data_IF_556696105500
#
_entry.id   IF_556696105500
#
_cell.length_a   1.000
_cell.length_b   1.000
_cell.length_c   1.000
_cell.angle_alpha   90.00
_cell.angle_beta   90.00
_cell.angle_gamma   90.00
#
_symmetry.space_group_name_H-M   'P 1'
#
loop_
_entity.id
_entity.type
_entity.pdbx_description
1 polymer ?
#
# COMPACT_ATOMS: atom_id res chain seq x y z
N UNK A 1 17.93 22.15 21.16
CA UNK A 1 16.55 21.61 21.92
C UNK A 1 15.84 21.31 20.45
N UNK A 2 15.79 20.08 19.96
CA UNK A 2 15.47 19.94 18.64
C UNK A 2 13.44 19.84 18.91
N UNK A 3 12.95 20.71 18.31
CA UNK A 3 11.45 21.15 18.22
C UNK A 3 11.03 19.94 17.76
N UNK A 4 9.74 19.00 18.37
CA UNK A 4 9.38 17.75 18.04
C UNK A 4 8.10 18.25 17.29
N UNK A 5 9.08 17.76 15.88
CA UNK A 5 8.14 17.56 14.32
C UNK A 5 6.89 16.70 15.00
N UNK A 6 5.75 16.84 14.86
CA UNK A 6 4.73 16.61 15.22
C UNK A 6 4.54 15.98 14.04
N UNK A 7 4.90 14.43 13.15
CA UNK A 7 4.50 13.87 12.21
C UNK A 7 2.69 14.12 12.16
N UNK A 8 2.06 15.21 11.57
CA UNK A 8 0.68 15.14 10.85
C UNK A 8 0.37 14.08 10.00
N UNK A 9 -0.05 13.13 10.35
CA UNK A 9 -0.89 12.74 9.08
C UNK A 9 -1.37 13.68 8.34
N UNK A 10 -0.88 13.20 6.74
CA UNK A 10 -1.38 14.20 5.41
C UNK A 10 -2.78 13.50 5.08
N UNK A 11 -4.16 14.25 5.22
CA UNK A 11 -5.11 14.30 4.67
C UNK A 11 -5.34 13.89 2.94
N UNK A 12 -5.70 13.08 1.92
CA UNK A 12 -5.72 13.52 1.12
C UNK A 12 -7.16 13.89 0.72
N UNK A 13 -7.54 15.26 0.21
CA UNK A 13 -8.23 15.68 -0.31
C UNK A 13 -8.55 15.25 -1.65
N UNK A 14 -10.09 14.55 -2.47
CA UNK A 14 -9.93 14.10 -3.60
C UNK A 14 -11.74 14.44 -4.07
N UNK A 15 -11.57 14.91 -4.97
CA UNK A 15 -13.12 14.86 -5.92
C UNK A 15 -14.25 13.63 -5.28
N UNK A 16 -15.56 13.76 -5.43
CA UNK A 16 -16.86 12.97 -5.41
C UNK A 16 -16.23 11.76 -6.52
N UNK A 17 -16.19 12.84 -7.85
CA UNK A 17 -16.12 12.54 -9.74
C UNK A 17 -14.94 10.92 -9.20
N UNK A 18 -13.63 11.55 -8.50
CA UNK A 18 -12.44 10.50 -8.33
C UNK A 18 -12.82 9.50 -7.88
N UNK A 19 -12.77 9.71 -6.51
CA UNK A 19 -13.89 8.48 -5.60
C UNK A 19 -14.08 7.30 -6.55
N UNK A 20 -15.51 7.80 -7.50
CA UNK A 20 -16.05 6.62 -8.18
C UNK A 20 -14.92 6.16 -9.31
N UNK A 21 -14.26 6.74 -10.05
CA UNK A 21 -13.10 6.10 -10.53
C UNK A 21 -12.60 5.44 -10.29
N UNK A 22 -11.98 6.04 -9.16
CA UNK A 22 -11.07 5.26 -8.14
C UNK A 22 -11.55 3.69 -7.77
N UNK A 23 -12.68 3.57 -7.66
CA UNK A 23 -13.79 2.68 -7.37
C UNK A 23 -13.69 1.37 -8.12
N UNK A 24 -13.81 1.84 -9.34
CA UNK A 24 -13.79 1.16 -10.94
C UNK A 24 -12.51 0.76 -10.74
N UNK A 25 -11.51 1.03 -10.92
CA UNK A 25 -9.87 1.01 -11.20
C UNK A 25 -10.13 0.04 -10.31
N UNK A 26 -9.82 0.16 -8.71
CA UNK A 26 -9.53 -0.98 -7.99
C UNK A 26 -10.54 -2.18 -7.81
N UNK A 27 -12.17 -2.32 -8.57
CA UNK A 27 -12.76 -3.06 -8.63
C UNK A 27 -12.08 -4.27 -9.87
N UNK A 28 -11.51 -3.43 -11.05
CA UNK A 28 -10.69 -4.57 -11.81
C UNK A 28 -9.48 -4.73 -11.73
N UNK A 29 -8.37 -3.87 -10.56
CA UNK A 29 -7.36 -4.62 -10.09
C UNK A 29 -7.59 -5.81 -9.17
N UNK A 30 -8.43 -5.74 -8.04
CA UNK A 30 -9.13 -6.66 -7.42
C UNK A 30 -8.95 -8.17 -7.64
N UNK A 31 -9.26 -8.10 -9.09
CA UNK A 31 -9.08 -9.80 -9.62
C UNK A 31 -7.60 -10.61 -10.05
N UNK A 32 -6.89 -9.82 -10.03
CA UNK A 32 -5.58 -9.75 -10.18
C UNK A 32 -4.76 -9.63 -8.62
N UNK A 33 -5.36 -8.74 -7.60
CA UNK A 33 -4.42 -8.87 -5.88
C UNK A 33 -5.14 -10.52 -5.73
N UNK A 34 -6.51 -10.99 -6.17
CA UNK A 34 -6.86 -11.91 -5.41
C UNK A 34 -6.16 -13.49 -6.02
N UNK A 35 -5.25 -13.28 -7.52
CA UNK A 35 -4.63 -14.20 -7.91
C UNK A 35 -3.31 -14.56 -7.79
N UNK A 36 -2.87 -13.35 -7.42
CA UNK A 36 -1.51 -12.78 -7.55
C UNK A 36 -0.56 -13.13 -6.25
N UNK A 37 -1.32 -12.54 -5.07
CA UNK A 37 -0.96 -12.34 -3.91
C UNK A 37 -1.04 -13.88 -3.40
N UNK A 38 0.21 -14.23 -2.54
CA UNK A 38 0.42 -15.68 -1.81
C UNK A 38 -0.70 -15.61 -0.84
N UNK A 39 -1.15 -16.78 -0.21
CA UNK A 39 -1.73 -16.59 0.61
C UNK A 39 -1.58 -16.66 2.18
N UNK A 40 -0.15 -16.20 2.66
CA UNK A 40 0.55 -15.66 3.55
C UNK A 40 -0.24 -14.83 3.40
N UNK A 41 -0.23 -13.95 2.59
CA UNK A 41 -0.32 -12.07 2.93
C UNK A 41 -1.71 -11.70 3.65
N UNK A 42 -1.57 -11.23 4.28
CA UNK A 42 -3.00 -10.89 5.07
C UNK A 42 -3.07 -9.80 5.36
N UNK A 43 -2.19 -8.39 4.85
CA UNK A 43 -2.57 -6.36 4.75
C UNK A 43 -3.11 -6.45 3.62
N UNK A 44 -4.43 -5.94 3.93
CA UNK A 44 -5.25 -4.85 2.89
C UNK A 44 -5.91 -5.72 1.98
N UNK A 45 -6.26 -7.29 2.77
CA UNK A 45 -6.97 -8.44 2.22
C UNK A 45 -8.04 -8.54 2.68
N UNK A 46 -9.45 -8.55 1.68
CA UNK A 46 -10.60 -8.76 2.17
C UNK A 46 -10.88 -10.61 3.03
N UNK A 47 -11.91 -10.24 4.20
CA UNK A 47 -11.80 -11.58 5.34
C UNK A 47 -10.53 -11.84 5.55
N UNK A 48 -9.44 -10.87 5.65
CA UNK A 48 -8.24 -11.01 6.41
C UNK A 48 -7.81 -10.24 7.63
N UNK A 49 -8.21 -10.80 8.39
CA UNK A 49 -7.74 -10.05 9.91
C UNK A 49 -6.76 -10.03 10.94
N UNK A 50 -6.54 -9.07 11.75
CA UNK A 50 -5.43 -9.11 12.55
C UNK A 50 -5.58 -9.82 13.66
N UNK A 51 -6.58 -9.94 14.05
CA UNK A 51 -7.03 -11.42 15.06
C UNK A 51 -6.16 -12.86 14.31
N UNK A 52 -6.35 -12.84 12.97
CA UNK A 52 -6.53 -14.24 12.52
C UNK A 52 -5.04 -14.74 12.31
N UNK A 53 -4.06 -13.23 12.35
CA UNK A 53 -2.77 -13.04 12.15
C UNK A 53 -1.95 -13.98 13.43
N UNK A 54 -2.75 -12.72 14.72
CA UNK A 54 -2.41 -13.55 16.15
C UNK A 54 -2.78 -14.93 16.32
N UNK A 55 -3.62 -15.18 16.05
CA UNK A 55 -4.25 -16.53 16.00
C UNK A 55 -3.40 -17.60 15.37
N UNK A 56 -2.92 -17.27 14.06
CA UNK A 56 -1.82 -18.30 13.55
C UNK A 56 -0.44 -17.98 14.50
N UNK A 57 0.31 -16.67 14.94
CA UNK A 57 1.49 -16.57 15.63
C UNK A 57 1.27 -17.47 16.42
N UNK A 58 0.08 -17.40 17.42
CA UNK A 58 -0.33 -18.82 18.76
C UNK A 58 0.10 -20.01 18.27
N UNK A 59 -0.73 -19.78 17.60
CA UNK A 59 -1.24 -21.47 16.97
C UNK A 59 0.52 -22.12 16.75
N UNK A 60 1.77 -21.33 15.73
CA UNK A 60 2.96 -21.55 15.65
C UNK A 60 3.85 -22.12 16.88
N UNK A 61 3.35 -21.09 17.93
CA UNK A 61 4.02 -21.15 19.18
C UNK A 61 3.65 -22.71 20.21
N UNK A 62 2.56 -22.69 20.17
CA UNK A 62 1.95 -24.19 20.72
C UNK A 62 2.53 -25.16 20.09
N UNK A 63 2.59 -25.63 18.47
CA UNK A 63 3.17 -26.43 17.87
C UNK A 63 4.47 -26.21 18.16
N UNK A 64 5.28 -25.46 18.37
CA UNK A 64 6.46 -25.38 18.48
C UNK A 64 7.20 -25.82 19.99
N UNK A 65 6.04 -25.47 21.18
CA UNK A 65 6.17 -26.42 22.37
C UNK A 65 5.92 -27.74 22.28
N UNK A 66 5.03 -28.04 21.77
CA UNK A 66 4.50 -29.41 21.25
C UNK A 66 5.83 -30.56 21.15
N UNK A 67 6.85 -29.73 20.12
CA UNK A 67 7.44 -30.72 19.31
C UNK A 67 8.76 -30.53 20.09
N UNK A 68 9.04 -29.53 21.14
CA UNK A 68 9.63 -29.08 22.05
C UNK A 68 11.25 -28.41 20.83
N UNK A 69 10.88 -27.39 19.61
CA UNK A 69 11.14 -26.87 18.55
C UNK A 69 11.60 -25.25 18.70
N UNK A 70 12.50 -25.08 18.49
CA UNK A 70 13.14 -23.92 18.69
C UNK A 70 12.48 -23.05 17.99
N UNK A 71 11.71 -21.74 18.11
CA UNK A 71 11.78 -21.26 16.53
C UNK A 71 11.84 -19.90 16.76
N UNK A 72 12.15 -19.03 15.84
CA UNK A 72 12.86 -16.98 16.15
C UNK A 72 11.75 -16.72 15.32
N UNK A 73 11.35 -14.99 15.35
CA UNK A 73 10.56 -14.32 15.04
C UNK A 73 11.62 -13.17 14.54
N UNK A 74 11.34 -12.68 13.52
CA UNK A 74 11.86 -11.52 13.18
C UNK A 74 10.42 -10.84 12.60
N UNK A 75 10.50 -9.36 13.18
CA UNK A 75 9.53 -8.51 12.60
C UNK A 75 9.95 -7.45 12.12
N UNK A 76 9.69 -7.07 11.19
CA UNK A 76 10.02 -6.05 10.09
C UNK A 76 9.28 -4.74 9.81
N UNK A 77 9.46 -3.71 10.57
CA UNK A 77 8.78 -2.58 10.30
C UNK A 77 8.92 -1.72 9.29
N UNK A 78 7.92 -0.99 8.00
CA UNK A 78 8.37 -0.20 6.91
C UNK A 78 8.29 1.24 7.07
N UNK A 79 9.50 1.94 7.41
CA UNK A 79 9.31 3.23 7.90
C UNK A 79 8.65 3.85 6.45
N UNK A 80 7.85 4.73 6.45
CA UNK A 80 6.67 5.69 5.45
C UNK A 80 6.90 4.31 3.90
N UNK A 81 6.17 3.02 4.56
CA UNK A 81 6.20 2.43 3.21
C UNK A 81 5.57 2.69 1.82
N UNK A 82 4.22 3.25 2.61
CA UNK A 82 3.61 4.01 1.21
C UNK A 82 4.18 4.75 0.32
N UNK A 83 4.74 5.84 0.82
CA UNK A 83 5.25 6.91 0.44
C UNK A 83 7.26 6.76 -0.25
N UNK A 84 7.34 5.34 -0.01
CA UNK A 84 9.11 5.44 -0.50
C UNK A 84 8.03 3.97 -1.64
N UNK A 85 6.99 3.92 -2.13
CA UNK A 85 6.99 3.82 -3.67
C UNK A 85 7.58 3.79 -4.65
N UNK A 86 8.45 3.52 -5.73
CA UNK A 86 8.93 3.45 -6.58
C UNK A 86 8.24 3.59 -7.96
N UNK A 87 7.73 4.36 -8.87
CA UNK A 87 6.85 4.32 -9.55
C UNK A 87 7.12 3.41 -10.95
N UNK A 88 8.12 3.92 -11.65
CA UNK A 88 8.99 2.86 -12.52
C UNK A 88 9.41 1.25 -12.28
N UNK A 89 9.34 1.02 -10.69
CA UNK A 89 9.42 -0.13 -9.86
C UNK A 89 7.91 -0.65 -10.39
N UNK A 90 6.82 0.05 -9.54
CA UNK A 90 5.40 -0.38 -9.67
C UNK A 90 5.17 -1.09 -11.38
N UNK A 91 5.42 0.13 -12.00
CA UNK A 91 4.84 -0.44 -13.15
C UNK A 91 5.42 -1.69 -13.92
N UNK A 92 6.50 -1.52 -13.74
CA UNK A 92 7.13 -2.63 -14.26
C UNK A 92 6.34 -4.29 -13.64
N UNK A 93 6.59 -4.29 -12.39
CA UNK A 93 5.50 -5.45 -11.66
C UNK A 93 4.17 -5.32 -12.04
N UNK A 94 3.30 -4.55 -12.03
CA UNK A 94 2.13 -4.75 -12.75
C UNK A 94 2.29 -5.24 -14.15
N UNK A 95 2.98 -5.05 -14.97
CA UNK A 95 2.97 -5.61 -16.06
C UNK A 95 3.77 -7.27 -16.22
N UNK A 96 4.56 -7.43 -15.65
CA UNK A 96 5.02 -8.43 -15.17
C UNK A 96 3.98 -9.51 -14.26
N UNK A 97 2.76 -9.40 -13.41
CA UNK A 97 1.79 -9.88 -12.64
C UNK A 97 1.11 -10.08 -14.08
N UNK A 98 1.15 -9.33 -15.14
CA UNK A 98 -0.10 -9.57 -16.32
C UNK A 98 -1.22 -8.58 -16.47
N UNK A 99 -1.37 -7.57 -15.43
CA UNK A 99 -2.02 -6.73 -15.66
C UNK A 99 -2.16 -6.03 -16.69
N UNK A 100 -3.53 -6.02 -17.83
CA UNK A 100 -3.66 -5.31 -19.22
C UNK A 100 -2.56 -3.82 -19.17
N UNK A 101 -2.62 -3.74 -20.22
CA UNK A 101 -0.95 -2.86 -20.69
C UNK A 101 -2.56 -1.09 -20.79
N UNK A 102 -3.79 -1.62 -21.15
CA UNK A 102 -4.55 0.17 -20.81
C UNK A 102 -4.73 0.00 -19.34
N UNK A 103 -5.00 -0.93 -18.56
CA UNK A 103 -5.52 -0.25 -17.23
C UNK A 103 -3.94 -0.06 -16.73
N UNK A 104 -2.65 -0.24 -16.80
CA UNK A 104 -0.97 0.22 -16.89
C UNK A 104 -1.40 1.54 -17.21
N UNK A 105 -1.78 1.45 -18.11
CA UNK A 105 -1.20 3.30 -18.70
C UNK A 105 -2.29 4.06 -18.07
N UNK A 106 -3.95 3.71 -17.93
CA UNK A 106 -4.34 4.52 -17.14
C UNK A 106 -3.90 5.24 -15.52
N UNK A 107 -3.22 3.67 -15.04
CA UNK A 107 -3.01 4.08 -13.47
C UNK A 107 -1.28 5.00 -13.71
N UNK A 108 -0.56 4.93 -15.02
CA UNK A 108 0.41 6.24 -15.03
C UNK A 108 -0.21 7.33 -15.29
N UNK A 109 -0.97 7.69 -16.23
CA UNK A 109 -1.35 8.53 -16.19
C UNK A 109 -2.14 9.18 -15.15
N UNK A 110 -2.93 8.60 -14.37
CA UNK A 110 -3.32 9.16 -12.74
C UNK A 110 -1.99 9.91 -11.81
N UNK A 111 -1.30 8.54 -11.78
CA UNK A 111 0.10 9.52 -10.82
C UNK A 111 1.42 10.19 -11.85
N UNK A 112 0.42 10.59 -13.10
CA UNK A 112 1.79 11.44 -14.02
C UNK A 112 0.90 12.72 -13.92
N UNK A 113 1.88 13.65 -13.41
CA UNK A 113 1.52 14.83 -13.33
C UNK A 113 1.10 15.44 -12.06
N UNK A 114 0.80 14.44 -10.74
CA UNK A 114 0.33 14.74 -9.79
C UNK A 114 0.99 15.68 -8.70
N UNK A 115 0.09 16.63 -8.72
CA UNK A 115 0.62 18.07 -7.84
C UNK A 115 -0.26 18.28 -6.43
N UNK A 116 0.60 18.37 -5.55
CA UNK A 116 -0.24 18.63 -4.20
C UNK A 116 0.48 19.92 -3.78
N UNK A 117 -0.37 20.03 -2.52
CA UNK A 117 -0.24 21.67 -2.06
C UNK A 117 -0.81 21.69 -0.59
N UNK A 118 -0.24 21.75 0.49
CA UNK A 118 -0.35 22.25 2.05
C UNK A 118 -1.16 23.31 2.77
N UNK A 119 -2.15 22.73 2.66
CA UNK A 119 -2.80 23.83 3.52
C UNK A 119 -2.95 23.82 5.08
N UNK A 120 -2.21 24.91 5.76
CA UNK A 120 -1.76 25.19 6.94
C UNK A 120 -2.79 26.17 7.46
N UNK A 121 -2.19 26.15 9.19
CA UNK A 121 -3.57 27.51 9.40
C UNK A 121 -2.57 28.79 9.42
N UNK A 122 -1.54 28.90 9.11
CA UNK A 122 -1.09 30.23 8.13
C UNK A 122 -1.52 30.19 6.74
N UNK A 123 -2.45 29.55 5.74
CA UNK A 123 -2.00 29.93 4.57
C UNK A 123 -1.67 28.70 3.53
N UNK A 124 -1.87 28.85 2.46
CA UNK A 124 -1.55 27.71 1.35
C UNK A 124 -0.15 27.58 0.85
N UNK A 125 0.87 26.39 0.75
CA UNK A 125 1.61 26.35 0.54
C UNK A 125 2.02 26.61 -0.80
N UNK A 126 3.19 26.38 -1.55
CA UNK A 126 3.16 26.95 -3.28
C UNK A 126 2.64 25.29 -3.93
N UNK A 127 2.38 24.76 -5.14
CA UNK A 127 1.82 23.44 -5.55
C UNK A 127 3.51 23.14 -5.77
N UNK A 128 3.47 21.64 -5.74
CA UNK A 128 4.71 20.46 -5.93
C UNK A 128 4.20 19.61 -6.26
N UNK A 129 5.09 18.80 -7.28
CA UNK A 129 4.88 17.82 -7.97
C UNK A 129 5.20 16.40 -7.30
N UNK A 130 4.33 15.56 -6.97
CA UNK A 130 4.59 13.78 -6.45
C UNK A 130 5.23 13.39 -7.46
N UNK A 131 6.67 12.83 -6.89
CA UNK A 131 6.98 11.99 -7.87
C UNK A 131 7.98 10.40 -7.43
N UNK A 132 6.77 10.23 -6.22
CA UNK A 132 7.37 9.23 -5.70
C UNK A 132 6.17 8.73 -4.56
N UNK A 133 5.75 7.38 -4.14
CA UNK A 133 4.57 7.05 -3.16
C UNK A 133 3.78 6.75 -3.63
N UNK A 134 2.79 6.01 -2.84
CA UNK A 134 1.23 6.23 -3.48
C UNK A 134 0.67 7.12 -2.21
N UNK A 135 -0.97 7.81 -2.54
CA UNK A 135 -1.37 8.24 -1.86
C UNK A 135 -1.76 7.47 -0.94
N UNK A 136 -1.98 7.91 0.76
CA UNK A 136 -2.40 6.81 1.75
C UNK A 136 -3.90 6.71 1.94
N UNK A 137 -4.59 7.91 1.28
CA UNK A 137 -5.82 7.69 1.72
C UNK A 137 -6.75 7.07 0.34
N UNK A 138 -5.88 7.01 -0.48
CA UNK A 138 -6.50 6.02 -1.97
C UNK A 138 -6.84 4.81 -1.89
N UNK A 139 -8.18 4.71 -2.24
CA UNK A 139 -8.71 3.45 -1.91
C UNK A 139 -8.09 2.19 -2.49
N UNK A 140 -7.38 2.68 -3.63
CA UNK A 140 -6.57 1.14 -4.52
C UNK A 140 -4.78 1.25 -4.28
N UNK A 141 -4.68 2.41 -3.61
CA UNK A 141 -2.99 2.42 -2.51
C UNK A 141 -2.79 1.20 -1.98
N UNK A 142 -3.53 0.73 -1.21
CA UNK A 142 -2.92 -0.98 -0.62
C UNK A 142 -3.00 -1.90 -1.49
N UNK A 143 -3.72 -1.84 -2.57
CA UNK A 143 -3.32 -2.56 -3.94
C UNK A 143 -2.21 -2.46 -4.43
N UNK A 144 -1.56 -1.54 -4.91
CA UNK A 144 -0.28 -1.10 -5.16
C UNK A 144 0.93 -1.25 -4.63
N UNK A 145 0.53 -1.17 -3.10
CA UNK A 145 1.54 -1.63 -1.86
C UNK A 145 1.73 -3.00 -1.82
N UNK A 146 0.47 -3.64 -1.94
CA UNK A 146 0.34 -5.34 -1.94
C UNK A 146 1.64 -5.82 -2.81
N UNK A 147 1.40 -5.75 -4.17
CA UNK A 147 1.93 -5.70 -5.62
C UNK A 147 3.54 -5.71 -4.97
N UNK A 148 3.63 -4.66 -4.67
CA UNK A 148 5.30 -3.67 -4.46
C UNK A 148 5.65 -5.02 -3.53
N UNK A 149 5.04 -5.14 -2.49
CA UNK A 149 5.80 -6.05 -1.16
C UNK A 149 6.01 -7.40 -1.41
N UNK A 150 4.78 -7.92 -2.57
CA UNK A 150 5.17 -9.48 -2.86
C UNK A 150 7.09 -9.07 -3.26
N UNK A 151 7.36 -8.62 -4.35
CA UNK A 151 8.80 -8.36 -5.13
C UNK A 151 9.60 -7.91 -4.06
N UNK A 152 9.73 -7.66 -2.57
CA UNK A 152 10.39 -6.91 -1.69
C UNK A 152 10.74 -8.17 -0.62
N UNK A 153 9.74 -8.81 -0.28
CA UNK A 153 9.85 -10.07 0.25
C UNK A 153 10.30 -11.30 -0.47
#
# INVERSE_FOLDING_TARGET
MPKNVQTTAQVAVISHASKVMLKILQARLQQYVNRELPDVQAGFRKDRGTRDQIANIHRIIEKAREFQKKIYFCFIDYTKAFDRVDHNKLWKILKEIGIPDHLNCLLRNLYAGQEATVRTGHGTMDWFQSGKGVCQDCIFSPCLFNFCAKYIM
#
